data_IF_565432089330
#
_entry.id   IF_565432089330
#
_cell.length_a   1.000
_cell.length_b   1.000
_cell.length_c   1.000
_cell.angle_alpha   90.00
_cell.angle_beta   90.00
_cell.angle_gamma   90.00
#
_symmetry.space_group_name_H-M   'P 1'
#
loop_
_entity.id
_entity.type
_entity.pdbx_description
1 polymer ?
#
# COMPACT_ATOMS: atom_id res chain seq x y z
N UNK A 1 -28.82 -14.61 -64.44
CA UNK A 1 -30.44 -14.58 -63.86
C UNK A 1 -30.86 -14.84 -62.36
N UNK A 2 -31.47 -13.88 -62.34
CA UNK A 2 -31.87 -13.28 -60.59
C UNK A 2 -32.21 -14.65 -59.60
N UNK A 3 -31.95 -14.59 -58.40
CA UNK A 3 -33.08 -13.86 -57.35
C UNK A 3 -32.82 -13.82 -56.10
N UNK A 4 -32.72 -12.71 -55.75
CA UNK A 4 -32.31 -11.82 -54.57
C UNK A 4 -33.66 -12.28 -53.60
N UNK A 5 -33.51 -12.68 -52.57
CA UNK A 5 -35.02 -13.28 -51.25
C UNK A 5 -34.56 -12.19 -50.67
N UNK A 6 -35.05 -10.77 -50.12
CA UNK A 6 -35.15 -10.67 -48.71
C UNK A 6 -36.27 -10.64 -48.10
N UNK A 7 -36.06 -11.01 -46.82
CA UNK A 7 -36.73 -11.61 -45.78
C UNK A 7 -36.91 -9.82 -44.95
N UNK A 8 -38.39 -9.80 -44.83
CA UNK A 8 -38.91 -8.65 -43.81
C UNK A 8 -39.81 -9.05 -43.03
N UNK A 9 -39.09 -8.91 -41.60
CA UNK A 9 -39.35 -9.72 -40.56
C UNK A 9 -40.46 -8.56 -39.88
N UNK A 10 -41.83 -8.75 -39.47
CA UNK A 10 -42.59 -8.23 -38.90
C UNK A 10 -42.81 -7.17 -37.96
N UNK A 11 -42.95 -6.24 -38.37
CA UNK A 11 -42.48 -5.22 -37.18
C UNK A 11 -43.40 -5.44 -35.41
N UNK A 12 -43.96 -6.14 -35.64
CA UNK A 12 -44.44 -6.57 -34.26
C UNK A 12 -43.47 -7.57 -33.23
N UNK A 13 -42.56 -8.75 -33.97
CA UNK A 13 -41.53 -9.48 -33.16
C UNK A 13 -40.07 -8.41 -33.03
N UNK A 14 -40.11 -7.02 -33.72
CA UNK A 14 -39.05 -6.90 -32.72
C UNK A 14 -39.37 -5.99 -31.77
N UNK A 15 -40.47 -5.74 -31.07
CA UNK A 15 -41.01 -4.84 -30.12
C UNK A 15 -41.12 -5.24 -28.96
N UNK A 16 -41.40 -7.01 -28.81
CA UNK A 16 -41.61 -8.16 -28.23
C UNK A 16 -40.26 -7.94 -27.45
N UNK A 17 -38.87 -8.27 -28.92
CA UNK A 17 -37.98 -8.60 -28.26
C UNK A 17 -36.56 -7.35 -27.51
N UNK A 18 -37.26 -6.48 -28.03
CA UNK A 18 -36.49 -4.79 -27.61
C UNK A 18 -37.35 -4.48 -26.07
N UNK A 19 -38.49 -4.95 -25.57
CA UNK A 19 -39.87 -5.41 -24.43
C UNK A 19 -39.08 -6.12 -23.70
N UNK A 20 -38.50 -7.34 -24.13
CA UNK A 20 -38.02 -8.14 -22.85
C UNK A 20 -36.43 -7.83 -22.16
N UNK A 21 -35.49 -7.64 -23.64
CA UNK A 21 -34.14 -6.77 -23.26
C UNK A 21 -34.44 -5.77 -22.34
N UNK A 22 -35.47 -4.79 -22.16
CA UNK A 22 -35.46 -3.76 -21.26
C UNK A 22 -35.93 -4.12 -19.88
N UNK A 23 -36.58 -5.22 -19.51
CA UNK A 23 -36.54 -5.71 -18.47
C UNK A 23 -35.79 -6.95 -17.95
N UNK A 24 -35.14 -7.39 -18.59
CA UNK A 24 -33.62 -7.93 -18.28
C UNK A 24 -32.52 -7.07 -17.58
N UNK A 25 -32.65 -6.02 -17.94
CA UNK A 25 -31.73 -5.00 -17.72
C UNK A 25 -32.33 -4.59 -15.75
N UNK A 26 -33.21 -4.86 -15.75
CA UNK A 26 -33.54 -4.02 -14.41
C UNK A 26 -33.40 -4.88 -13.14
N UNK A 27 -33.43 -6.63 -13.45
CA UNK A 27 -33.03 -7.53 -12.79
C UNK A 27 -31.57 -8.17 -11.70
N UNK A 28 -30.45 -7.18 -12.46
CA UNK A 28 -28.98 -7.21 -11.89
C UNK A 28 -28.85 -5.80 -10.82
N UNK A 29 -30.01 -5.14 -10.10
CA UNK A 29 -29.86 -4.67 -8.83
C UNK A 29 -29.96 -5.84 -7.82
N UNK A 30 -29.26 -6.66 -7.88
CA UNK A 30 -28.63 -7.82 -6.44
C UNK A 30 -28.56 -6.76 -5.51
N UNK A 31 -29.03 -6.79 -4.67
CA UNK A 31 -28.63 -6.07 -3.02
C UNK A 31 -27.14 -6.56 -2.93
N UNK A 32 -26.20 -5.74 -2.81
CA UNK A 32 -24.89 -5.78 -2.01
C UNK A 32 -25.22 -6.34 -0.59
N UNK A 33 -24.42 -7.60 -0.41
CA UNK A 33 -24.31 -8.17 0.65
C UNK A 33 -24.03 -7.08 2.29
N UNK A 34 -25.69 -6.92 2.74
CA UNK A 34 -25.34 -5.88 4.21
C UNK A 34 -24.44 -7.04 4.70
N UNK A 35 -23.12 -5.73 5.24
CA UNK A 35 -22.26 -7.35 6.21
C UNK A 35 -22.90 -6.83 7.37
N UNK A 36 -23.55 -7.94 7.94
CA UNK A 36 -24.03 -7.72 9.30
C UNK A 36 -23.18 -6.93 10.22
N UNK A 37 -24.22 -6.25 10.80
CA UNK A 37 -22.93 -5.08 11.67
C UNK A 37 -22.55 -6.26 13.04
N UNK A 38 -21.82 -6.10 13.04
CA UNK A 38 -21.38 -7.03 14.56
C UNK A 38 -21.95 -6.45 15.61
N UNK A 39 -22.11 -7.87 16.15
CA UNK A 39 -22.93 -7.52 18.28
C UNK A 39 -21.34 -7.02 18.71
N UNK A 40 -21.91 -5.87 19.13
CA UNK A 40 -20.46 -5.54 20.01
C UNK A 40 -21.14 -5.63 21.39
N UNK A 41 -19.88 -5.81 22.54
CA UNK A 41 -20.28 -6.21 23.86
C UNK A 41 -21.04 -4.41 24.24
N UNK A 42 -21.63 -4.92 25.20
CA UNK A 42 -22.12 -3.68 26.20
C UNK A 42 -21.12 -2.57 26.25
N UNK A 43 -21.44 -1.24 25.98
CA UNK A 43 -20.45 0.07 26.47
C UNK A 43 -19.79 0.11 24.96
N UNK A 44 -19.08 -0.70 24.14
CA UNK A 44 -18.74 -0.53 22.97
C UNK A 44 -19.44 0.03 21.65
N UNK A 45 -18.86 1.30 20.93
CA UNK A 45 -19.46 1.73 19.53
C UNK A 45 -18.11 1.85 18.65
N UNK A 46 -18.49 1.35 17.65
CA UNK A 46 -18.23 1.21 16.32
C UNK A 46 -18.51 2.79 15.27
N UNK A 47 -17.50 3.57 15.23
CA UNK A 47 -17.82 4.78 14.44
C UNK A 47 -16.89 4.79 13.20
N UNK A 48 -17.38 4.71 12.11
CA UNK A 48 -16.89 5.70 11.13
C UNK A 48 -15.98 7.05 11.09
N UNK A 49 -14.69 7.13 11.56
CA UNK A 49 -14.25 8.87 11.72
C UNK A 49 -13.95 9.31 10.83
N UNK A 50 -12.57 8.75 9.68
CA UNK A 50 -12.33 8.79 8.54
C UNK A 50 -12.75 7.74 7.62
N UNK A 51 -12.61 8.60 6.48
CA UNK A 51 -13.44 7.73 5.27
C UNK A 51 -12.94 8.86 3.67
N UNK A 52 -12.99 7.79 2.51
CA UNK A 52 -12.11 7.75 1.93
C UNK A 52 -10.92 7.99 1.38
N UNK A 53 -10.48 7.11 2.15
CA UNK A 53 -9.43 5.98 2.05
C UNK A 53 -9.27 5.00 1.09
N UNK A 54 -8.02 4.70 0.83
CA UNK A 54 -7.69 3.13 -0.13
C UNK A 54 -6.91 2.32 0.82
N UNK A 55 -7.19 0.88 1.43
CA UNK A 55 -6.29 0.41 1.27
C UNK A 55 -5.32 0.98 3.03
N UNK A 56 -5.95 1.44 3.63
CA UNK A 56 -5.31 2.46 4.85
C UNK A 56 -4.04 1.32 5.63
N UNK A 57 -3.25 1.63 5.94
CA UNK A 57 -2.24 0.83 6.42
C UNK A 57 -1.73 1.17 7.77
N UNK A 58 -1.66 2.33 7.85
CA UNK A 58 -1.29 3.17 9.02
C UNK A 58 -1.78 4.63 9.76
N UNK A 59 -1.87 4.50 10.95
CA UNK A 59 -2.30 5.77 10.95
C UNK A 59 -1.57 6.33 12.23
N UNK A 60 -1.46 7.99 12.03
CA UNK A 60 -0.63 8.83 13.65
C UNK A 60 -1.30 9.73 13.70
N UNK A 61 -1.05 9.65 15.13
CA UNK A 61 -2.19 11.34 15.27
C UNK A 61 -1.11 12.07 16.14
N UNK A 62 -1.00 13.48 15.53
CA UNK A 62 0.18 14.24 15.63
C UNK A 62 -0.57 15.34 17.08
N UNK A 63 0.67 15.54 17.45
CA UNK A 63 0.38 16.51 19.04
C UNK A 63 -0.74 17.70 19.17
N UNK A 64 -0.77 18.46 17.51
CA UNK A 64 -1.35 19.48 16.93
C UNK A 64 -2.74 19.24 16.26
N UNK A 65 -3.04 18.02 16.71
CA UNK A 65 -4.37 17.50 16.25
C UNK A 65 -4.61 17.26 14.84
N UNK A 66 -3.55 16.77 13.98
CA UNK A 66 -3.72 16.79 12.76
C UNK A 66 -3.79 14.94 12.74
N UNK A 67 -4.28 14.08 11.72
CA UNK A 67 -3.86 12.93 11.68
C UNK A 67 -3.56 12.43 10.34
N UNK A 68 -2.56 11.45 10.41
CA UNK A 68 -1.86 11.41 9.24
C UNK A 68 -2.15 9.74 8.71
N UNK A 69 -2.45 9.49 7.51
CA UNK A 69 -2.67 8.24 7.43
C UNK A 69 -1.69 8.11 6.25
N UNK A 70 -1.39 6.52 6.28
CA UNK A 70 -0.50 5.82 4.85
C UNK A 70 -1.34 5.00 4.41
N UNK A 71 -1.28 5.21 3.10
CA UNK A 71 -2.55 4.23 1.99
C UNK A 71 -1.36 3.80 2.11
N UNK A 72 -1.69 1.89 1.47
CA UNK A 72 -1.15 0.71 0.93
C UNK A 72 0.00 1.47 -0.09
N UNK A 73 -0.38 2.07 -1.30
CA UNK A 73 -0.25 2.32 -2.41
C UNK A 73 0.95 3.66 -2.21
N UNK A 74 1.44 4.17 -1.41
CA UNK A 74 2.00 5.29 -1.05
C UNK A 74 2.18 6.50 -0.72
N UNK A 75 0.18 6.52 -0.67
CA UNK A 75 0.08 8.05 -0.52
C UNK A 75 -0.49 8.40 0.81
N UNK A 76 0.10 9.37 1.11
CA UNK A 76 0.02 9.82 2.82
C UNK A 76 -1.23 10.70 2.58
N UNK A 77 -2.06 10.54 3.38
CA UNK A 77 -3.30 11.56 3.71
C UNK A 77 -3.20 12.37 5.35
N UNK A 78 -3.59 13.45 5.48
CA UNK A 78 -3.66 14.16 6.42
C UNK A 78 -5.25 14.89 6.44
N UNK A 79 -5.65 14.19 7.36
CA UNK A 79 -7.25 15.54 7.83
C UNK A 79 -6.65 16.30 9.05
N UNK A 80 -7.25 17.33 9.03
CA UNK A 80 -7.15 18.37 9.90
C UNK A 80 -7.88 18.06 11.30
N UNK A 81 -8.65 17.15 11.59
CA UNK A 81 -9.30 16.41 12.66
C UNK A 81 -9.97 15.14 12.59
N UNK A 82 -10.24 14.90 13.74
CA UNK A 82 -11.44 13.48 13.46
C UNK A 82 -12.57 13.74 12.99
N UNK A 83 -13.44 14.72 12.78
CA UNK A 83 -14.28 15.66 11.85
C UNK A 83 -14.32 16.07 10.63
N UNK A 84 -12.59 15.80 10.22
CA UNK A 84 -12.33 16.27 8.54
C UNK A 84 -12.71 15.40 7.53
N UNK A 85 -13.60 15.40 6.98
CA UNK A 85 -14.36 14.93 5.40
C UNK A 85 -13.69 15.36 4.30
N UNK A 86 -12.21 16.31 4.33
CA UNK A 86 -11.78 16.30 3.08
C UNK A 86 -10.04 16.43 3.09
N UNK A 87 -9.51 15.41 3.33
CA UNK A 87 -8.15 15.18 3.50
C UNK A 87 -7.59 15.63 2.52
N UNK A 88 -6.13 15.88 2.95
CA UNK A 88 -5.09 16.72 1.99
C UNK A 88 -4.25 15.71 1.74
N UNK A 89 -3.96 15.47 0.43
CA UNK A 89 -2.76 14.82 0.13
C UNK A 89 -1.35 15.09 0.59
N UNK A 90 -0.90 14.57 1.73
CA UNK A 90 0.55 14.87 2.19
C UNK A 90 1.56 14.58 1.25
N UNK A 91 1.79 13.53 0.76
CA UNK A 91 2.67 12.80 0.00
C UNK A 91 2.32 12.24 -0.96
N UNK A 92 2.85 11.75 -1.89
CA UNK A 92 2.29 10.96 -3.04
C UNK A 92 3.61 10.61 -3.47
N UNK A 93 3.96 8.92 -3.08
CA UNK A 93 5.32 7.73 -3.10
C UNK A 93 4.76 6.80 -4.31
N UNK A 94 4.02 6.91 -4.90
CA UNK A 94 3.08 5.86 -5.04
C UNK A 94 4.08 5.37 -6.68
N UNK A 95 4.58 6.37 -7.11
CA UNK A 95 5.54 5.95 -8.60
C UNK A 95 6.77 5.20 -7.73
N UNK A 96 6.77 4.98 -6.47
CA UNK A 96 8.22 4.07 -5.59
C UNK A 96 7.61 3.44 -5.40
N UNK A 97 6.79 3.23 -4.77
CA UNK A 97 6.16 1.78 -3.91
C UNK A 97 5.99 0.82 -4.90
N UNK A 98 6.41 -0.42 -4.44
CA UNK A 98 5.76 -1.70 -4.77
C UNK A 98 4.28 -2.17 -3.84
N UNK A 99 3.33 -1.45 -4.77
CA UNK A 99 2.14 -2.31 -3.60
C UNK A 99 1.62 -3.82 -4.66
N UNK A 100 2.24 -4.40 -3.94
CA UNK A 100 1.90 -5.82 -4.33
C UNK A 100 2.22 -6.92 -3.10
N UNK A 101 0.85 -7.72 -3.06
CA UNK A 101 0.76 -8.47 -1.77
C UNK A 101 0.93 -8.10 -0.52
N UNK A 102 1.85 -8.19 0.46
CA UNK A 102 2.05 -8.09 1.78
C UNK A 102 3.10 -6.62 1.79
N UNK A 103 3.26 -5.90 0.12
CA UNK A 103 4.38 -5.10 0.01
C UNK A 103 3.30 -3.75 0.22
N UNK A 104 4.12 -2.65 -0.12
CA UNK A 104 3.17 -1.35 0.02
C UNK A 104 4.28 -0.34 1.00
N UNK A 105 3.59 1.01 1.22
CA UNK A 105 4.17 1.41 2.65
C UNK A 105 3.12 1.36 3.86
N UNK A 106 3.79 0.61 4.90
CA UNK A 106 3.30 -0.05 6.08
C UNK A 106 3.89 0.51 6.85
N UNK A 107 4.79 1.43 7.05
CA UNK A 107 5.09 2.42 8.55
C UNK A 107 4.91 3.84 8.14
N UNK A 108 4.84 4.46 9.42
CA UNK A 108 4.69 6.00 9.79
C UNK A 108 5.02 6.24 10.61
N UNK A 109 6.03 6.94 10.82
CA UNK A 109 6.12 7.71 12.33
C UNK A 109 6.05 9.06 12.68
N UNK A 110 5.63 9.79 13.45
CA UNK A 110 5.65 11.47 12.93
C UNK A 110 7.20 11.72 14.32
N UNK A 111 8.12 12.39 13.97
CA UNK A 111 9.08 13.10 15.02
C UNK A 111 8.50 13.38 16.06
N UNK A 112 9.72 12.86 17.43
CA UNK A 112 9.19 13.34 19.15
C UNK A 112 8.65 14.34 19.10
N UNK A 113 9.32 15.86 18.53
CA UNK A 113 9.08 16.64 18.73
C UNK A 113 8.40 17.52 17.42
N UNK A 114 7.74 16.86 16.71
CA UNK A 114 6.70 17.27 16.17
C UNK A 114 5.15 18.21 16.44
N UNK A 115 4.59 19.58 15.96
CA UNK A 115 5.61 20.12 14.72
C UNK A 115 6.98 20.91 14.55
N UNK A 116 7.26 20.73 15.75
CA UNK A 116 8.68 21.85 15.69
C UNK A 116 9.50 21.29 14.88
N UNK A 117 10.27 19.96 15.16
CA UNK A 117 10.81 19.21 13.54
C UNK A 117 10.04 18.61 13.16
N UNK A 118 9.48 19.24 11.95
CA UNK A 118 8.60 18.90 11.11
C UNK A 118 8.80 17.83 10.10
N UNK A 119 9.01 16.38 10.69
CA UNK A 119 9.32 15.24 10.04
C UNK A 119 9.06 14.37 10.15
N UNK A 120 8.36 13.54 9.06
CA UNK A 120 6.91 12.56 8.98
C UNK A 120 8.25 11.39 8.37
N UNK A 121 8.15 10.16 9.27
CA UNK A 121 9.03 8.98 8.62
C UNK A 121 8.49 8.16 8.33
N UNK A 122 8.41 7.24 6.85
CA UNK A 122 7.69 6.29 6.24
C UNK A 122 8.76 5.49 5.99
N UNK A 123 8.19 3.66 6.00
CA UNK A 123 8.67 2.73 5.62
C UNK A 123 8.02 1.70 4.62
N UNK A 124 8.38 1.96 3.41
CA UNK A 124 7.77 0.82 2.75
C UNK A 124 8.69 0.08 1.41
N UNK A 125 8.00 -0.60 0.90
CA UNK A 125 8.79 -1.52 -0.27
C UNK A 125 9.22 -0.30 -1.31
N UNK A 126 10.06 -0.38 -1.70
CA UNK A 126 10.70 0.89 -2.86
C UNK A 126 10.81 -0.40 -3.90
N UNK A 127 10.14 0.20 -5.11
CA UNK A 127 9.58 -0.86 -6.34
C UNK A 127 10.73 -0.80 -7.16
N UNK A 128 12.45 -1.30 -6.35
CA UNK A 128 13.16 -1.49 -7.22
C UNK A 128 14.44 -2.29 -6.22
N UNK A 129 14.69 -3.19 -6.94
CA UNK A 129 16.44 -4.01 -6.22
C UNK A 129 17.41 -3.02 -5.69
N UNK A 130 18.32 -3.16 -4.47
CA UNK A 130 19.36 -2.17 -4.13
C UNK A 130 19.68 -1.97 -5.16
N UNK A 131 19.92 -0.58 -5.44
CA UNK A 131 21.18 0.48 -5.94
C UNK A 131 19.72 0.79 -7.36
N UNK A 132 18.59 -0.19 -7.62
CA UNK A 132 18.08 0.11 -9.04
C UNK A 132 17.16 1.26 -8.59
N UNK A 133 15.95 1.99 -9.78
CA UNK A 133 15.75 2.79 -10.15
C UNK A 133 14.12 2.24 -10.26
N UNK A 134 13.54 3.25 -8.92
CA UNK A 134 11.70 2.39 -9.36
C UNK A 134 11.34 3.87 -10.51
N UNK A 135 10.20 3.29 -10.86
CA UNK A 135 9.85 1.66 -11.05
C UNK A 135 9.93 0.57 -11.88
N UNK A 136 10.61 -0.82 -10.93
CA UNK A 136 10.89 -2.06 -11.63
C UNK A 136 9.68 -2.71 -12.10
N UNK A 137 8.95 -3.08 -11.36
CA UNK A 137 7.86 -3.99 -11.00
C UNK A 137 6.14 -3.41 -11.82
N UNK A 138 6.04 -2.15 -11.57
CA UNK A 138 4.87 -1.45 -11.23
C UNK A 138 3.50 -2.15 -10.88
N UNK A 139 3.94 -2.43 -9.64
CA UNK A 139 2.58 -3.43 -8.77
C UNK A 139 2.15 -4.49 -9.43
N UNK A 140 3.45 -5.04 -9.90
CA UNK A 140 3.48 -6.92 -10.54
C UNK A 140 4.69 -7.81 -9.81
N UNK A 141 4.15 -8.94 -10.28
CA UNK A 141 5.07 -9.78 -9.97
C UNK A 141 5.02 -10.62 -11.12
N UNK A 142 5.84 -10.68 -12.50
CA UNK A 142 5.73 -12.08 -12.93
C UNK A 142 6.18 -13.22 -12.56
N UNK A 143 6.21 -13.44 -11.48
CA UNK A 143 6.89 -14.48 -11.18
C UNK A 143 5.83 -15.03 -9.82
N UNK A 144 5.23 -16.13 -10.03
CA UNK A 144 4.28 -16.04 -8.84
C UNK A 144 5.16 -16.06 -7.69
N UNK A 145 4.46 -15.93 -6.10
CA UNK A 145 5.21 -15.72 -5.25
C UNK A 145 5.47 -17.36 -4.80
N UNK A 146 6.44 -17.30 -4.58
CA UNK A 146 6.98 -18.83 -3.79
C UNK A 146 6.64 -20.19 -4.93
N UNK A 147 7.07 -19.93 -6.04
CA UNK A 147 7.29 -20.71 -6.81
C UNK A 147 8.36 -20.36 -7.37
N UNK A 148 9.71 -19.63 -7.73
CA UNK A 148 10.42 -19.58 -8.22
C UNK A 148 11.71 -19.05 -7.26
N UNK A 149 13.21 -18.93 -7.84
CA UNK A 149 13.94 -18.42 -6.86
C UNK A 149 14.18 -17.25 -6.73
N UNK A 150 14.17 -16.79 -7.48
CA UNK A 150 14.37 -14.77 -7.65
C UNK A 150 13.83 -14.04 -7.60
N UNK A 151 12.03 -14.71 -7.24
CA UNK A 151 11.08 -14.15 -6.97
C UNK A 151 11.25 -12.50 -7.29
N UNK A 152 10.66 -11.26 -7.11
CA UNK A 152 10.25 -10.13 -7.21
C UNK A 152 10.97 -8.96 -6.46
N UNK A 153 12.48 -9.06 -6.59
CA UNK A 153 13.48 -8.29 -5.45
C UNK A 153 13.05 -6.93 -6.03
N UNK A 154 12.80 -6.30 -4.52
CA UNK A 154 12.71 -5.07 -3.93
C UNK A 154 13.46 -4.83 -2.69
N UNK A 155 13.99 -3.30 -2.27
CA UNK A 155 14.52 -2.93 -1.66
C UNK A 155 13.13 -2.42 -0.59
N UNK A 156 13.89 -2.64 0.88
CA UNK A 156 12.74 -1.91 2.07
C UNK A 156 13.23 -0.44 2.07
N UNK A 157 13.08 0.40 1.97
CA UNK A 157 13.18 1.94 2.36
C UNK A 157 12.83 2.47 3.69
N UNK A 158 13.68 2.95 4.43
CA UNK A 158 12.98 4.19 5.36
C UNK A 158 13.65 5.31 4.77
N UNK A 159 12.67 6.41 4.91
CA UNK A 159 12.74 7.72 4.51
C UNK A 159 12.06 8.82 5.31
N UNK A 160 12.99 9.84 5.50
CA UNK A 160 12.74 10.83 6.46
C UNK A 160 11.91 12.31 5.48
N UNK A 161 10.55 12.48 5.41
CA UNK A 161 10.12 13.56 4.92
C UNK A 161 9.55 15.04 5.70
N UNK A 162 9.63 15.79 5.07
CA UNK A 162 9.18 17.49 5.94
C UNK A 162 8.29 17.57 5.13
N UNK A 163 8.06 18.15 6.75
CA UNK A 163 5.90 18.69 6.04
C UNK A 163 6.31 20.47 6.20
N UNK A 164 5.54 20.89 5.29
CA UNK A 164 5.32 22.34 5.23
C UNK A 164 3.77 22.01 5.52
N UNK A 165 3.18 22.72 6.40
CA UNK A 165 1.62 22.52 6.88
C UNK A 165 1.32 21.24 7.00
N UNK A 166 0.39 20.99 5.83
CA UNK A 166 -0.48 19.63 5.71
C UNK A 166 0.33 19.02 4.40
N UNK A 167 1.58 19.74 4.05
CA UNK A 167 1.47 18.99 2.72
C UNK A 167 3.29 18.61 2.75
N UNK A 168 3.93 17.36 1.75
CA UNK A 168 5.74 17.12 1.79
C UNK A 168 6.11 18.67 1.11
N UNK A 169 7.22 18.97 1.55
CA UNK A 169 8.20 20.02 1.10
C UNK A 169 9.94 19.57 0.46
N UNK A 170 10.10 19.65 -0.62
CA UNK A 170 11.36 19.23 -1.10
C UNK A 170 11.26 17.82 -1.74
N UNK A 171 12.59 17.11 -1.74
CA UNK A 171 12.52 15.29 -1.71
C UNK A 171 12.70 14.72 -0.54
N UNK A 172 12.22 13.10 -0.70
CA UNK A 172 12.51 12.36 0.43
C UNK A 172 14.10 12.55 0.67
N UNK A 173 14.17 12.35 2.10
CA UNK A 173 15.74 12.23 2.80
C UNK A 173 15.85 10.18 2.72
N UNK A 174 16.29 9.93 2.31
CA UNK A 174 16.66 7.71 2.01
C UNK A 174 17.48 8.49 3.66
N UNK A 175 17.26 7.41 4.24
CA UNK A 175 18.39 6.35 5.56
C UNK A 175 18.30 5.52 5.66
N UNK A 176 17.42 4.42 4.93
CA UNK A 176 18.17 3.11 4.53
C UNK A 176 17.41 2.62 3.50
N UNK A 177 17.62 1.70 2.51
CA UNK A 177 17.52 1.35 1.78
C UNK A 177 18.40 0.10 0.91
N UNK A 178 19.25 -0.48 1.87
CA UNK A 178 19.86 -1.41 1.90
C UNK A 178 18.99 -2.93 2.19
N UNK A 179 17.80 -3.05 2.40
CA UNK A 179 16.96 -3.97 3.20
C UNK A 179 16.38 -4.99 2.10
N UNK A 180 16.73 -5.86 1.52
CA UNK A 180 16.34 -7.03 0.89
C UNK A 180 15.31 -7.33 0.84
N UNK A 181 14.20 -7.59 -0.07
CA UNK A 181 12.92 -7.97 0.02
C UNK A 181 12.86 -9.11 -1.15
N UNK A 182 12.99 -9.98 -1.35
CA UNK A 182 13.00 -11.07 -1.88
C UNK A 182 11.91 -11.63 -2.64
N UNK A 183 10.74 -12.15 -1.82
CA UNK A 183 8.83 -12.17 -2.15
C UNK A 183 8.69 -11.37 -1.68
N UNK A 184 7.20 -11.24 -2.26
CA UNK A 184 6.13 -10.30 -1.87
C UNK A 184 5.64 -10.85 -0.79
N UNK A 185 5.88 -11.74 -0.17
CA UNK A 185 5.32 -12.03 1.35
C UNK A 185 6.32 -12.21 2.39
N UNK A 186 5.64 -11.92 3.56
CA UNK A 186 6.45 -11.75 4.94
C UNK A 186 7.56 -10.09 4.62
N UNK A 187 7.11 -9.14 4.56
CA UNK A 187 7.56 -7.98 3.87
C UNK A 187 8.12 -7.41 4.98
N UNK A 188 8.11 -5.70 4.85
CA UNK A 188 8.03 -5.15 6.00
C UNK A 188 6.72 -5.09 6.98
N UNK A 189 7.60 -4.33 8.28
CA UNK A 189 6.62 -4.02 8.91
C UNK A 189 6.00 -2.91 9.74
N UNK A 190 6.28 -1.78 10.54
CA UNK A 190 6.24 -0.81 11.05
C UNK A 190 7.25 0.23 11.68
N UNK A 191 7.27 1.16 11.89
CA UNK A 191 8.01 2.15 12.59
C UNK A 191 7.38 2.38 13.77
N UNK A 192 8.15 3.17 14.60
CA UNK A 192 8.36 3.92 15.82
C UNK A 192 9.31 4.42 16.62
N UNK A 193 9.11 5.82 17.06
CA UNK A 193 10.05 6.50 18.36
C UNK A 193 9.82 5.65 19.54
N UNK A 194 11.01 5.18 19.94
CA UNK A 194 10.85 4.75 21.83
C UNK A 194 10.85 5.82 22.34
N UNK A 195 10.72 5.33 23.67
CA UNK A 195 11.21 6.06 24.80
C UNK A 195 12.40 6.46 24.94
N UNK A 196 13.70 6.63 24.76
CA UNK A 196 14.70 6.44 24.34
C UNK A 196 15.14 7.79 23.10
N UNK A 197 14.59 8.20 22.21
CA UNK A 197 14.09 8.69 21.00
C UNK A 197 15.05 8.15 19.63
N UNK A 198 15.20 6.78 19.97
CA UNK A 198 15.50 6.07 18.79
C UNK A 198 14.58 5.83 18.07
N UNK A 199 14.23 5.13 16.67
CA UNK A 199 13.57 5.26 15.87
C UNK A 199 13.73 3.57 15.79
N UNK A 200 12.88 2.79 15.47
CA UNK A 200 12.57 1.19 15.66
C UNK A 200 12.30 1.10 14.19
N UNK A 201 12.58 0.20 13.48
CA UNK A 201 11.92 -0.39 12.65
C UNK A 201 11.97 -2.32 12.27
N UNK A 202 10.69 -2.68 12.11
CA UNK A 202 10.49 -3.65 11.57
C UNK A 202 10.23 -4.65 10.61
N UNK A 203 10.40 -5.78 9.98
CA UNK A 203 10.05 -6.07 8.91
C UNK A 203 10.11 -7.79 9.34
N UNK A 204 9.57 -8.21 8.07
CA UNK A 204 10.01 -9.87 7.94
C UNK A 204 11.16 -9.97 7.38
N UNK A 205 11.36 -11.43 6.98
CA UNK A 205 12.13 -11.98 6.47
C UNK A 205 12.27 -11.71 4.53
N UNK A 206 11.83 -11.60 4.18
CA UNK A 206 11.18 -11.65 2.95
C UNK A 206 11.49 -12.76 2.12
N UNK A 207 10.89 -13.96 2.88
CA UNK A 207 11.03 -15.16 2.34
C UNK A 207 9.15 -15.52 1.67
N UNK A 208 9.22 -16.44 1.14
CA UNK A 208 7.30 -17.02 1.10
C UNK A 208 7.14 -17.53 1.69
N UNK A 209 5.87 -18.33 1.11
CA UNK A 209 5.29 -19.61 2.08
C UNK A 209 6.12 -20.97 1.63
N UNK A 210 6.49 -20.92 0.39
CA UNK A 210 7.37 -22.11 -0.11
C UNK A 210 8.94 -22.10 -0.14
N UNK A 211 9.39 -20.91 -0.29
CA UNK A 211 10.89 -20.25 -0.62
C UNK A 211 11.51 -19.62 0.50
N UNK A 212 12.48 -19.76 1.11
CA UNK A 212 12.94 -18.85 2.71
C UNK A 212 13.71 -17.86 1.45
N UNK A 213 14.38 -16.95 1.79
CA UNK A 213 14.78 -15.80 1.21
C UNK A 213 16.52 -16.20 0.93
N UNK A 214 17.63 -15.40 0.24
CA UNK A 214 18.58 -15.46 0.52
C UNK A 214 19.19 -15.23 1.33
N UNK A 215 18.93 -14.72 2.81
CA UNK A 215 20.11 -14.80 3.82
C UNK A 215 19.50 -16.54 4.67
N UNK A 216 18.59 -16.54 4.42
CA UNK A 216 18.42 -17.96 5.06
C UNK A 216 19.16 -19.11 4.08
N UNK A 217 19.12 -19.11 2.70
CA UNK A 217 20.02 -19.88 2.07
C UNK A 217 21.69 -19.39 2.19
N UNK A 218 21.84 -18.47 2.86
CA UNK A 218 23.36 -18.10 3.40
C UNK A 218 24.22 -17.35 1.84
N UNK A 219 23.20 -16.94 1.34
CA UNK A 219 23.48 -16.08 -0.04
C UNK A 219 23.34 -14.37 0.27
N UNK A 220 23.89 -14.24 -0.41
CA UNK A 220 24.14 -12.47 -0.77
C UNK A 220 22.66 -12.07 -1.95
N UNK A 221 21.91 -11.19 -1.26
CA UNK A 221 20.56 -10.37 -2.11
C UNK A 221 22.04 -9.44 -3.20
N UNK A 222 21.19 -9.62 -4.11
CA UNK A 222 21.32 -9.18 -5.39
C UNK A 222 21.91 -7.46 -4.95
N UNK A 223 22.52 -6.82 -5.07
CA UNK A 223 23.17 -5.33 -5.26
C UNK A 223 23.31 -4.89 -4.04
N UNK A 224 23.48 -5.89 -2.81
CA UNK A 224 23.81 -5.80 -1.25
C UNK A 224 25.27 -6.06 -1.37
N UNK A 225 25.97 -5.27 -1.49
CA UNK A 225 27.88 -5.30 -1.13
C UNK A 225 28.66 -5.28 0.37
N UNK A 226 27.32 -4.90 0.88
CA UNK A 226 27.96 -4.74 2.54
C UNK A 226 27.65 -5.99 2.94
N UNK A 227 26.79 -6.68 2.71
CA UNK A 227 25.88 -7.90 3.90
C UNK A 227 25.21 -9.50 3.34
N UNK A 228 26.08 -10.38 4.03
CA UNK A 228 24.85 -11.35 3.69
C UNK A 228 23.83 -11.37 3.81
N UNK A 229 22.55 -11.45 2.85
CA UNK A 229 21.11 -10.70 3.54
C UNK A 229 20.24 -11.30 4.43
N UNK A 230 19.42 -10.78 4.69
CA UNK A 230 18.63 -10.80 5.97
C UNK A 230 19.74 -10.83 7.41
N UNK A 231 18.46 -9.98 8.01
CA UNK A 231 17.83 -9.31 9.37
C UNK A 231 18.47 -8.18 9.55
N UNK A 232 17.69 -7.11 9.34
CA UNK A 232 18.41 -6.04 9.80
C UNK A 232 18.87 -5.81 11.65
N UNK A 233 19.90 -6.18 11.56
CA UNK A 233 20.50 -5.82 12.83
C UNK A 233 20.83 -4.51 13.27
N UNK A 234 20.14 -3.49 12.60
CA UNK A 234 20.25 -1.84 12.92
C UNK A 234 19.77 -1.33 13.58
N UNK A 235 19.87 -1.00 14.97
CA UNK A 235 19.48 0.77 15.34
C UNK A 235 20.04 1.52 14.43
N UNK A 236 19.33 1.87 14.02
CA UNK A 236 19.72 3.33 13.02
C UNK A 236 19.86 4.09 14.08
N UNK A 237 21.27 4.46 15.06
CA UNK A 237 21.67 5.40 15.44
C UNK A 237 21.49 6.97 14.52
N UNK A 238 21.30 8.20 15.64
CA UNK A 238 21.27 9.30 14.98
C UNK A 238 22.52 10.08 13.79
#
# INVERSE_FOLDING_TARGET
MQLAGAWTLPRRTIVAALGLLLVMSFAVLGGQPSVGASTLPTGFRDTVVLSGLTNPTVVQFAPDGRIFVGQKNGVVKVFASLTDTAPVTFADLSAKVADYWDRGLLGLALDPAFPTRPYVYVLYAYDAPIGGTAPTWNDTCPTPPGATTDGCLVSARVAKLTASGSTMTGAEQVLVEDWCQQYPSHSIGTLLFGRDGMLYVSGGDGASFNNVDYGQYGATCPGDHTRAATHPRRSARR
#
